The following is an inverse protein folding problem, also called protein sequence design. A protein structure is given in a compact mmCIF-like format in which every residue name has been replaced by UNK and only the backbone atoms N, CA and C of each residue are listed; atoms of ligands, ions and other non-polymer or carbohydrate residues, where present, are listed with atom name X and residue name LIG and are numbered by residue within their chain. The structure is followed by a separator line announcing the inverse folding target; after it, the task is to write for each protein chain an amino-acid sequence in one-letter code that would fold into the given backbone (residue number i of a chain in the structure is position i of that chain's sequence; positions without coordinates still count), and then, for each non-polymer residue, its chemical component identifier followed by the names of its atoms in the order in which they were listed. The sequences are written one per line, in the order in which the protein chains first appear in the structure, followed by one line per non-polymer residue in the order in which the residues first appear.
data_IF_270470222775
#
_entry.id   IF_270470222775
#
_cell.length_a   1.000
_cell.length_b   1.000
_cell.length_c   1.000
_cell.angle_alpha   90.00
_cell.angle_beta   90.00
_cell.angle_gamma   90.00
#
_symmetry.space_group_name_H-M   'P 1'
#
loop_
_entity.id
_entity.type
_entity.pdbx_description
1 polymer ?
#
# COMPACT_ATOMS: atom_id res chain seq x y z
N UNK A 1 11.50 0.51 -7.81
CA UNK A 1 10.53 1.47 -8.82
C UNK A 1 9.57 2.47 -8.23
N UNK A 2 8.65 3.19 -8.90
CA UNK A 2 7.75 3.65 -8.52
C UNK A 2 6.58 2.86 -8.26
N UNK A 3 5.60 2.64 -7.49
CA UNK A 3 4.73 1.84 -7.63
C UNK A 3 3.27 2.61 -7.06
N UNK A 4 1.89 2.92 -7.38
CA UNK A 4 0.63 3.48 -6.50
C UNK A 4 0.03 2.76 -6.84
N UNK A 5 -0.59 2.04 -5.51
CA UNK A 5 -1.71 1.03 -5.13
C UNK A 5 -3.22 2.27 -4.61
N UNK A 6 -3.91 1.82 -5.61
CA UNK A 6 -5.42 2.63 -5.14
C UNK A 6 -6.61 1.90 -4.33
N UNK A 7 -5.93 1.37 -2.98
CA UNK A 7 -7.06 0.64 -1.91
C UNK A 7 -6.06 0.03 -0.91
N UNK A 8 -5.96 0.48 0.15
CA UNK A 8 -5.83 -0.24 1.83
C UNK A 8 -6.20 -1.49 1.89
N UNK A 9 -7.21 -2.00 1.39
CA UNK A 9 -7.96 -3.14 1.78
C UNK A 9 -6.61 -4.54 1.76
N UNK A 10 -7.49 -5.66 2.38
CA UNK A 10 -6.61 -6.75 2.21
C UNK A 10 -5.64 -7.02 1.12
N UNK A 11 -5.97 -7.02 -0.03
CA UNK A 11 -5.29 -7.04 -1.25
C UNK A 11 -4.40 -6.01 -1.61
N UNK A 12 -4.76 -4.71 -1.32
CA UNK A 12 -3.60 -3.85 -1.56
C UNK A 12 -2.62 -3.37 -0.60
N UNK A 13 -2.99 -3.70 0.51
CA UNK A 13 -2.18 -3.60 1.77
C UNK A 13 -1.01 -4.98 1.83
N UNK A 14 -1.17 -6.32 1.66
CA UNK A 14 -0.58 -7.57 1.51
C UNK A 14 0.46 -6.96 0.30
N UNK A 15 -0.36 -6.85 -0.80
CA UNK A 15 0.78 -6.21 -1.83
C UNK A 15 1.47 -5.41 -1.32
N UNK A 16 1.61 -3.96 -0.86
CA UNK A 16 2.34 -2.88 -0.62
C UNK A 16 3.63 -3.84 0.22
N UNK A 17 3.33 -4.01 1.21
CA UNK A 17 4.10 -4.94 2.11
C UNK A 17 5.13 -6.07 1.72
N UNK A 18 4.49 -6.88 0.49
CA UNK A 18 5.59 -7.64 -0.37
C UNK A 18 6.80 -7.42 -0.76
N UNK A 19 5.84 -5.83 -1.95
CA UNK A 19 6.66 -4.80 -2.42
C UNK A 19 7.81 -4.13 -1.88
N UNK A 20 7.06 -3.83 -0.66
CA UNK A 20 7.95 -2.63 0.10
C UNK A 20 9.28 -3.36 0.06
N UNK A 21 9.03 -4.87 1.04
CA UNK A 21 11.06 -5.20 0.95
C UNK A 21 11.63 -5.59 -0.14
N UNK A 22 11.11 -5.30 -1.33
CA UNK A 22 11.77 -5.47 -3.34
C UNK A 22 12.84 -3.87 -3.46
N UNK A 23 12.93 -2.88 -2.27
CA UNK A 23 13.59 -1.38 -3.20
C UNK A 23 12.64 -0.84 -3.75
N UNK A 24 11.04 -1.02 -3.88
CA UNK A 24 10.27 -0.48 -4.06
C UNK A 24 9.60 0.82 -3.38
N UNK A 25 9.63 1.97 -4.20
CA UNK A 25 8.86 3.20 -3.40
C UNK A 25 7.81 3.14 -4.20
N UNK A 26 6.34 3.06 -3.08
CA UNK A 26 5.89 2.60 -3.18
C UNK A 26 4.81 3.82 -2.11
N UNK A 27 3.30 3.81 -3.07
CA UNK A 27 2.70 4.84 -2.52
C UNK A 27 0.88 4.12 -2.43
N UNK A 28 0.34 4.01 -0.94
CA UNK A 28 -0.77 3.45 -0.79
C UNK A 28 -1.81 4.34 -1.15
N UNK A 29 -2.79 4.76 -1.78
CA UNK A 29 -3.77 5.90 -1.61
C UNK A 29 -4.86 4.97 -1.53
N UNK A 30 -6.01 5.51 -0.22
CA UNK A 30 -7.37 4.73 -0.19
C UNK A 30 -8.43 5.89 0.45
N UNK A 31 -9.31 6.06 0.22
CA UNK A 31 -10.20 6.87 0.84
C UNK A 31 -10.82 6.98 2.42
N UNK A 32 -10.38 5.89 2.84
CA UNK A 32 -10.71 5.08 3.93
C UNK A 32 -9.33 5.65 4.78
N UNK A 33 -9.53 6.44 5.75
CA UNK A 33 -8.57 6.93 6.29
C UNK A 33 -7.95 6.26 7.78
N UNK A 34 -9.09 5.44 8.14
CA UNK A 34 -8.91 4.32 9.30
C UNK A 34 -8.32 3.25 8.67
N UNK A 35 -8.10 2.91 7.52
CA UNK A 35 -7.54 1.60 6.77
C UNK A 35 -6.01 1.98 6.68
N UNK A 36 -5.73 3.26 6.24
CA UNK A 36 -4.10 3.77 6.21
C UNK A 36 -3.80 3.89 7.17
N UNK A 37 -4.50 4.09 8.52
CA UNK A 37 -3.90 4.47 10.01
C UNK A 37 -3.23 2.72 10.50
N UNK A 38 -3.78 1.72 9.86
CA UNK A 38 -3.56 0.81 10.46
C UNK A 38 -2.52 -0.11 9.57
N UNK A 39 -1.71 0.75 8.21
CA UNK A 39 -0.50 0.12 7.28
C UNK A 39 0.69 0.59 7.91
#
# INVERSE_FOLDING_TARGET
MKIIILGAGQVGGTLAEHLAREENDITVVDTDGERLREL
#
